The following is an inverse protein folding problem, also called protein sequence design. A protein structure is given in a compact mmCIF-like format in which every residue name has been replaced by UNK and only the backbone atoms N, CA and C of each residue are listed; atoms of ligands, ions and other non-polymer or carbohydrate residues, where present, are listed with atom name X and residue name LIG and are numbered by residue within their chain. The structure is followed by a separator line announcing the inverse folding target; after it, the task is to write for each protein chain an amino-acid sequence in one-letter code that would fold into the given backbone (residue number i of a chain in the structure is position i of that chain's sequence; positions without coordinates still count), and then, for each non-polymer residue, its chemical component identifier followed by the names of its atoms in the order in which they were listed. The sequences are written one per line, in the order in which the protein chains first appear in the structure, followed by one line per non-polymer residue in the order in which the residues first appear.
data_IF_666287945206
#
_entry.id   IF_666287945206
#
_cell.length_a   1.000
_cell.length_b   1.000
_cell.length_c   1.000
_cell.angle_alpha   90.00
_cell.angle_beta   90.00
_cell.angle_gamma   90.00
#
_symmetry.space_group_name_H-M   'P 1'
#
loop_
_entity.id
_entity.type
_entity.pdbx_description
1 polymer ?
#
# COMPACT_ATOMS: atom_id res chain seq x y z
N UNK A 1 -14.46 17.61 -15.82
CA UNK A 1 -14.98 16.20 -15.64
C UNK A 1 -13.46 15.40 -15.68
N UNK A 2 -12.25 15.58 -15.83
CA UNK A 2 -11.46 14.84 -16.36
C UNK A 2 -10.03 14.47 -15.39
N UNK A 3 -10.42 14.38 -14.09
CA UNK A 3 -9.60 14.36 -13.54
C UNK A 3 -9.91 13.15 -12.76
N UNK A 4 -11.23 12.79 -12.85
CA UNK A 4 -12.22 11.62 -11.90
C UNK A 4 -12.08 10.07 -12.81
N UNK A 5 -11.64 10.33 -14.16
CA UNK A 5 -11.48 8.91 -14.55
C UNK A 5 -10.04 8.29 -14.79
N UNK A 6 -9.08 9.16 -14.27
CA UNK A 6 -7.50 8.88 -14.68
C UNK A 6 -7.01 8.56 -13.16
N UNK A 7 -7.78 8.47 -12.13
CA UNK A 7 -7.18 7.89 -10.73
C UNK A 7 -7.97 6.96 -10.62
N UNK A 8 -8.90 6.08 -11.38
CA UNK A 8 -10.02 4.88 -11.22
C UNK A 8 -9.14 3.86 -10.75
N UNK A 9 -8.09 3.76 -12.17
CA UNK A 9 -7.83 2.15 -12.04
C UNK A 9 -6.42 2.29 -11.34
N UNK A 10 -5.61 2.87 -10.78
CA UNK A 10 -4.37 2.59 -9.92
C UNK A 10 -5.00 2.62 -8.31
N UNK A 11 -6.25 3.20 -8.44
CA UNK A 11 -7.20 2.73 -6.87
C UNK A 11 -7.53 1.16 -6.61
N UNK A 12 -7.92 0.54 -8.17
CA UNK A 12 -8.47 -1.33 -7.72
C UNK A 12 -7.02 -1.93 -7.63
N UNK A 13 -5.86 -1.69 -8.53
CA UNK A 13 -5.49 -2.54 -8.73
C UNK A 13 -4.09 -2.50 -7.42
N UNK A 14 -4.63 -1.52 -6.73
CA UNK A 14 -3.75 -0.89 -5.41
C UNK A 14 -4.74 -1.29 -4.38
N UNK A 15 -5.62 -1.80 -4.35
CA UNK A 15 -6.62 -2.78 -3.06
C UNK A 15 -6.39 -3.98 -3.82
N UNK A 16 -6.10 -4.75 -4.67
CA UNK A 16 -6.15 -6.61 -4.89
C UNK A 16 -4.74 -6.89 -4.68
N UNK A 17 -3.93 -6.94 -3.97
CA UNK A 17 -2.77 -7.57 -3.88
C UNK A 17 -2.39 -8.45 -2.61
N UNK A 18 -1.68 -9.65 -3.27
CA UNK A 18 -1.29 -10.76 -2.76
C UNK A 18 -1.04 -10.94 -1.18
N UNK A 19 -0.50 -9.84 -0.84
CA UNK A 19 -0.24 -9.27 0.26
C UNK A 19 -1.02 -9.52 1.50
N UNK A 20 -2.10 -9.05 0.97
CA UNK A 20 -3.64 -8.62 1.82
C UNK A 20 -4.53 -9.74 1.64
N UNK A 21 -4.21 -11.00 1.07
CA UNK A 21 -5.03 -12.07 1.24
C UNK A 21 -4.00 -13.10 2.00
N UNK A 22 -2.67 -13.14 2.18
CA UNK A 22 -2.20 -13.60 2.79
C UNK A 22 -2.35 -12.54 4.17
N UNK A 23 -2.80 -11.53 4.90
CA UNK A 23 -3.26 -11.22 5.92
C UNK A 23 -4.12 -11.30 6.54
N UNK A 24 -5.33 -11.12 5.79
CA UNK A 24 -6.62 -11.64 5.85
C UNK A 24 -6.69 -13.18 6.43
N UNK A 25 -6.02 -14.09 5.29
CA UNK A 25 -5.47 -15.60 5.94
C UNK A 25 -5.31 -15.95 7.57
N UNK A 26 -3.87 -14.41 7.66
CA UNK A 26 -3.57 -14.71 8.98
C UNK A 26 -4.38 -14.18 10.08
N UNK A 27 -5.65 -13.08 9.54
CA UNK A 27 -6.44 -12.95 10.78
C UNK A 27 -7.00 -14.19 11.24
N UNK A 28 -7.80 -15.13 10.07
CA UNK A 28 -8.00 -16.07 10.59
C UNK A 28 -7.54 -17.36 11.25
N UNK A 29 -6.54 -17.47 10.69
CA UNK A 29 -5.76 -18.21 11.27
C UNK A 29 -5.42 -17.76 12.97
N UNK A 30 -5.43 -17.07 13.45
CA UNK A 30 -4.90 -16.31 14.63
C UNK A 30 -6.17 -16.12 15.67
N UNK A 31 -7.03 -16.84 15.34
CA UNK A 31 -8.86 -16.90 16.02
C UNK A 31 -10.17 -15.91 15.62
N UNK A 32 -9.52 -15.39 14.58
CA UNK A 32 -10.62 -14.62 14.23
C UNK A 32 -11.85 -15.41 13.77
N UNK A 33 -12.93 -15.06 13.45
CA UNK A 33 -14.03 -15.65 12.77
C UNK A 33 -13.96 -15.11 11.06
N UNK A 34 -14.54 -16.21 9.95
CA UNK A 34 -13.86 -15.85 8.77
C UNK A 34 -14.64 -14.31 8.20
N UNK A 35 -16.01 -15.14 8.56
CA UNK A 35 -16.96 -13.46 8.49
C UNK A 35 -16.36 -12.73 8.82
N UNK A 36 -15.66 -12.08 10.27
CA UNK A 36 -15.41 -10.73 10.52
C UNK A 36 -14.02 -10.56 9.79
N UNK A 37 -13.12 -11.62 9.75
CA UNK A 37 -12.04 -11.22 9.21
C UNK A 37 -11.98 -10.72 7.61
N UNK A 38 -13.50 -11.03 6.95
CA UNK A 38 -13.20 -10.85 5.65
C UNK A 38 -13.97 -9.61 5.86
N UNK A 39 -15.02 -8.96 6.36
CA UNK A 39 -15.82 -7.58 6.47
C UNK A 39 -14.31 -6.43 7.03
N UNK A 40 -13.85 -7.36 7.75
CA UNK A 40 -12.27 -5.64 8.49
C UNK A 40 -11.54 -5.56 7.42
N UNK A 41 -11.05 -6.86 6.55
CA UNK A 41 -10.51 -6.89 5.29
C UNK A 41 -11.04 -6.05 4.21
N UNK A 42 -11.98 -5.97 3.97
CA UNK A 42 -12.81 -5.34 2.69
C UNK A 42 -12.79 -3.73 3.22
N UNK A 43 -13.39 -3.03 4.92
CA UNK A 43 -13.44 -1.76 5.57
C UNK A 43 -11.67 -1.58 5.45
N UNK A 44 -11.05 -2.04 5.51
CA UNK A 44 -9.43 -1.66 6.23
C UNK A 44 -9.43 -1.34 4.53
N UNK A 45 -9.65 -2.04 3.09
CA UNK A 45 -9.07 -1.89 2.20
C UNK A 45 -9.82 -0.71 1.47
N UNK A 46 -11.26 -0.12 1.95
CA UNK A 46 -11.90 0.85 1.50
C UNK A 46 -11.23 2.09 2.21
N UNK A 47 -11.18 2.32 3.48
CA UNK A 47 -10.61 2.94 4.07
C UNK A 47 -8.99 3.40 3.46
N UNK A 48 -7.99 2.59 3.24
CA UNK A 48 -7.50 2.89 3.11
C UNK A 48 -6.77 3.32 1.95
N UNK A 49 -8.27 2.59 0.41
CA UNK A 49 -8.53 3.58 -0.96
C UNK A 49 -8.82 4.93 -0.60
N UNK A 50 -9.59 5.12 0.35
CA UNK A 50 -10.46 6.27 0.33
C UNK A 50 -9.11 7.60 1.01
N UNK A 51 -7.92 7.49 1.59
CA UNK A 51 -7.12 7.96 1.79
C UNK A 51 -5.99 7.92 0.77
N UNK A 52 -5.92 7.01 0.29
CA UNK A 52 -5.03 6.91 -0.91
C UNK A 52 -5.38 7.91 -2.37
N UNK A 53 -6.65 7.58 -2.22
CA UNK A 53 -6.99 8.85 -3.64
C UNK A 53 -7.08 9.81 -3.48
N UNK A 54 -7.34 10.45 -1.98
CA UNK A 54 -6.69 11.77 -1.40
C UNK A 54 -5.74 12.37 -1.44
N UNK A 55 -4.76 11.20 -1.28
CA UNK A 55 -3.42 11.93 -1.60
C UNK A 55 -2.25 11.79 -2.89
N UNK A 56 -3.57 10.67 -3.70
CA UNK A 56 -3.07 10.90 -5.04
C UNK A 56 -3.76 12.09 -5.78
N UNK A 57 -4.41 12.82 -5.26
CA UNK A 57 -5.36 14.02 -5.43
C UNK A 57 -4.04 15.29 -5.20
N UNK A 58 -3.52 15.01 -4.50
CA UNK A 58 -2.01 16.31 -4.17
C UNK A 58 -1.08 16.36 -5.08
N UNK A 59 -0.76 15.43 -5.86
CA UNK A 59 -0.06 15.52 -7.04
C UNK A 59 -0.47 16.24 -8.20
N UNK A 60 -1.61 16.30 -8.88
CA UNK A 60 -1.96 16.89 -9.32
C UNK A 60 -2.84 18.60 -9.19
N UNK A 61 -2.82 18.73 -8.15
CA UNK A 61 -2.89 19.90 -7.62
C UNK A 61 -2.05 20.96 -7.26
N UNK A 62 -0.99 20.57 -6.68
CA UNK A 62 0.49 21.16 -6.41
C UNK A 62 1.23 21.17 -7.83
N UNK A 63 1.47 20.38 -8.35
CA UNK A 63 2.29 20.59 -9.51
C UNK A 63 3.70 20.10 -9.65
N UNK A 64 4.14 19.89 -8.42
CA UNK A 64 5.38 19.10 -8.20
C UNK A 64 5.40 17.96 -7.69
N UNK A 65 6.84 17.36 -8.30
CA UNK A 65 7.22 15.80 -8.17
C UNK A 65 6.62 15.84 -6.60
N UNK A 66 6.35 13.97 -6.82
CA UNK A 66 6.19 14.03 -5.35
C UNK A 66 7.28 13.41 -4.48
N UNK A 67 8.39 13.53 -4.86
CA UNK A 67 9.94 13.78 -4.49
C UNK A 67 10.06 15.32 -3.43
N UNK A 68 9.92 16.68 -4.70
CA UNK A 68 10.06 17.37 -3.72
C UNK A 68 9.16 17.97 -2.87
N UNK A 69 7.99 17.39 -2.51
CA UNK A 69 6.96 17.22 -1.39
C UNK A 69 7.79 16.85 0.01
N UNK A 70 8.18 16.21 -0.56
CA UNK A 70 9.00 15.69 0.78
C UNK A 70 10.00 16.68 1.96
N UNK A 71 10.86 16.78 0.84
CA UNK A 71 11.85 18.36 0.88
C UNK A 71 11.12 19.40 1.78
N UNK A 72 9.45 19.56 1.14
CA UNK A 72 9.03 21.06 1.77
C UNK A 72 8.06 20.37 2.84
N UNK A 73 7.68 19.48 3.33
CA UNK A 73 7.12 18.73 4.36
C UNK A 73 8.00 18.53 5.91
N UNK A 74 9.37 17.81 5.27
CA UNK A 74 10.36 17.40 6.40
C UNK A 74 11.53 18.08 6.64
N UNK A 75 11.48 19.27 5.09
CA UNK A 75 12.90 20.11 5.34
C UNK A 75 14.08 19.04 4.30
N UNK A 76 15.11 20.15 4.30
CA UNK A 76 16.13 19.33 3.44
C UNK A 76 16.55 18.02 4.11
N UNK A 77 17.46 18.10 5.88
CA UNK A 77 17.65 17.38 6.22
C UNK A 77 16.47 16.27 6.95
N UNK A 78 15.29 16.77 7.15
CA UNK A 78 14.30 15.95 7.75
C UNK A 78 14.07 14.86 6.71
N UNK A 79 13.85 15.29 5.36
CA UNK A 79 13.28 14.34 4.33
C UNK A 79 14.36 12.92 3.99
N UNK A 80 15.35 12.65 5.08
CA UNK A 80 16.14 11.52 5.35
C UNK A 80 15.70 10.63 5.93
N UNK A 81 14.54 11.18 7.02
CA UNK A 81 13.79 10.19 7.92
C UNK A 81 13.00 9.34 7.03
N UNK A 82 12.12 9.62 5.96
CA UNK A 82 11.45 9.04 5.29
C UNK A 82 12.07 8.20 4.37
N UNK A 83 12.99 8.80 3.78
CA UNK A 83 14.01 8.03 3.11
C UNK A 83 14.37 6.78 3.72
N UNK A 84 14.74 6.53 4.59
CA UNK A 84 15.20 5.75 5.43
C UNK A 84 14.17 3.95 5.24
N UNK A 85 13.03 5.21 6.01
CA UNK A 85 12.03 4.18 6.53
C UNK A 85 11.47 3.76 5.29
N UNK A 86 11.40 4.48 3.91
CA UNK A 86 10.61 3.72 2.59
C UNK A 86 11.94 2.50 2.23
N UNK A 87 13.30 3.03 2.28
CA UNK A 87 14.41 1.46 2.11
C UNK A 87 14.21 0.48 2.92
N UNK A 88 14.10 0.33 4.46
CA UNK A 88 13.58 -0.64 5.32
C UNK A 88 12.19 -1.18 5.02
N UNK A 89 11.16 -0.44 4.07
CA UNK A 89 9.93 -0.56 3.96
C UNK A 89 9.94 -1.79 2.45
N UNK A 90 10.91 -1.17 1.64
CA UNK A 90 11.28 -1.67 0.27
C UNK A 90 11.99 -3.59 0.64
N UNK A 91 12.95 -3.35 1.44
CA UNK A 91 13.48 -4.31 1.96
C UNK A 91 12.55 -6.04 2.11
N UNK A 92 11.33 -5.38 3.42
CA UNK A 92 10.70 -5.96 3.86
C UNK A 92 9.36 -6.51 2.87
N UNK A 93 9.46 -5.39 1.76
CA UNK A 93 8.14 -5.80 0.73
C UNK A 93 9.01 -6.60 0.08
N UNK A 94 10.00 -6.82 -0.63
CA UNK A 94 10.58 -7.75 -1.57
C UNK A 94 10.84 -9.25 -1.03
N UNK A 95 11.26 -8.80 0.36
CA UNK A 95 11.82 -10.40 0.78
C UNK A 95 10.57 -11.19 1.15
N UNK A 96 9.36 -10.18 1.25
CA UNK A 96 7.97 -11.13 1.63
C UNK A 96 7.49 -11.27 0.44
N UNK A 97 7.65 -10.54 -0.89
CA UNK A 97 7.97 -11.41 -2.33
C UNK A 97 8.55 -12.72 -2.77
N UNK A 98 9.56 -12.32 -2.28
CA UNK A 98 10.71 -13.53 -2.73
C UNK A 98 10.45 -15.04 -1.71
N UNK A 99 10.14 -15.31 -0.53
CA UNK A 99 9.66 -16.37 0.12
C UNK A 99 8.43 -16.87 -0.49
N UNK A 100 7.14 -15.59 -0.59
CA UNK A 100 6.04 -16.79 -0.99
C UNK A 100 6.07 -17.22 -2.38
N UNK A 101 7.50 -16.81 -3.55
CA UNK A 101 7.58 -17.16 -4.82
C UNK A 101 8.57 -18.21 -4.26
N UNK A 102 9.58 -18.11 -3.77
CA UNK A 102 10.15 -19.67 -3.55
C UNK A 102 10.02 -20.84 -2.85
N UNK A 103 8.53 -20.32 -1.83
CA UNK A 103 7.85 -21.40 -1.50
C UNK A 103 7.21 -21.86 -2.12
N UNK A 104 6.37 -21.30 -3.79
CA UNK A 104 5.86 -22.47 -4.44
C UNK A 104 6.93 -22.64 -5.70
N UNK A 105 8.25 -22.29 -5.56
CA UNK A 105 9.23 -23.58 -6.21
C UNK A 105 9.86 -24.35 -5.77
N UNK A 106 9.38 -24.92 -4.19
CA UNK A 106 9.96 -26.09 -3.46
C UNK A 106 8.85 -27.35 -3.17
N UNK A 107 7.86 -26.80 -3.40
CA UNK A 107 6.77 -27.50 -3.56
C UNK A 107 6.17 -28.34 -4.96
N UNK A 108 6.97 -28.32 -5.92
CA UNK A 108 6.94 -29.87 -6.73
C UNK A 108 8.56 -30.75 -6.89
#
# INVERSE_FOLDING_TARGET
MDTLLASSPFGLAAICKLRRLSTGALAVVLGGDVVWSLVGLLVGQMLGAAVMSLHALQGPRLGLPQMILSRAQFGVFGAVVPLVLVCVMYIGFSASGTVLAGRQWLNY
#
